data_IF_819850745750
#
_entry.id   IF_819850745750
#
_cell.length_a   1.000
_cell.length_b   1.000
_cell.length_c   1.000
_cell.angle_alpha   90.00
_cell.angle_beta   90.00
_cell.angle_gamma   90.00
#
_symmetry.space_group_name_H-M   'P 1'
#
loop_
_entity.id
_entity.type
_entity.pdbx_description
1 polymer ?
#
# COMPACT_ATOMS: atom_id res chain seq x y z
N UNK A 1 5.09 -18.36 -5.37
CA UNK A 1 5.82 -17.06 -5.93
C UNK A 1 5.64 -15.81 -5.32
N UNK A 2 5.99 -15.12 -4.96
CA UNK A 2 5.69 -13.96 -4.00
C UNK A 2 5.65 -12.45 -4.84
N UNK A 3 4.32 -12.54 -5.30
CA UNK A 3 3.82 -11.35 -6.07
C UNK A 3 4.75 -9.82 -5.08
N UNK A 4 5.60 -9.59 -5.73
CA UNK A 4 6.28 -7.83 -5.06
C UNK A 4 5.05 -6.45 -5.53
N UNK A 5 4.36 -6.54 -5.95
CA UNK A 5 3.66 -5.49 -6.18
C UNK A 5 2.32 -5.91 -6.01
N UNK A 6 1.03 -4.93 -5.33
CA UNK A 6 -0.14 -5.16 -4.75
C UNK A 6 -1.29 -3.99 -6.01
N UNK A 7 -2.11 -4.01 -6.09
CA UNK A 7 -2.69 -3.02 -6.71
C UNK A 7 -3.84 -2.71 -5.53
N UNK A 8 -4.13 -1.61 -5.43
CA UNK A 8 -5.05 -0.68 -4.22
C UNK A 8 -6.31 -1.74 -3.69
N UNK A 9 -6.49 -3.01 -4.28
CA UNK A 9 -7.68 -3.87 -3.97
C UNK A 9 -6.96 -4.55 -3.42
N UNK A 10 -6.05 -5.40 -3.69
CA UNK A 10 -5.13 -6.31 -3.02
C UNK A 10 -4.44 -5.82 -1.94
N UNK A 11 -3.74 -4.71 -1.44
CA UNK A 11 -3.19 -3.74 -0.61
C UNK A 11 -4.66 -3.85 0.53
N UNK A 12 -5.55 -3.57 -0.15
CA UNK A 12 -6.84 -3.35 1.13
C UNK A 12 -7.50 -4.62 1.56
N UNK A 13 -7.44 -5.43 1.04
CA UNK A 13 -7.58 -7.33 1.51
C UNK A 13 -6.31 -7.41 2.19
N UNK A 14 -4.82 -7.21 2.19
CA UNK A 14 -3.45 -7.76 2.82
C UNK A 14 -3.84 -6.97 4.25
N UNK A 15 -4.05 -5.48 3.99
CA UNK A 15 -4.28 -4.67 5.37
C UNK A 15 -5.34 -5.21 6.18
N UNK A 16 -6.33 -5.16 5.51
CA UNK A 16 -7.53 -5.83 6.44
C UNK A 16 -8.47 -4.03 6.18
N UNK A 17 -7.88 -3.06 5.61
CA UNK A 17 -8.76 -1.70 5.46
C UNK A 17 -9.62 -1.41 4.63
N UNK A 18 -10.12 -0.50 4.34
CA UNK A 18 -11.15 -0.31 3.18
C UNK A 18 -10.45 0.61 2.20
N UNK A 19 -10.74 0.37 0.88
CA UNK A 19 -9.77 0.81 -0.33
C UNK A 19 -9.99 2.23 0.13
N UNK A 20 -11.36 3.05 0.58
CA UNK A 20 -11.14 4.63 0.80
C UNK A 20 -10.23 5.09 1.76
N UNK A 21 -10.07 4.11 3.17
CA UNK A 21 -9.24 4.87 4.37
C UNK A 21 -7.78 4.59 3.20
N UNK A 22 -7.14 3.46 2.50
CA UNK A 22 -6.17 3.36 1.52
C UNK A 22 -5.73 4.41 1.12
N UNK A 23 -6.82 4.84 0.15
CA UNK A 23 -6.95 6.41 -0.77
C UNK A 23 -6.51 7.32 -0.30
N UNK A 24 -6.98 7.49 1.17
CA UNK A 24 -6.83 8.82 2.11
C UNK A 24 -5.64 8.43 2.40
N UNK A 25 -4.85 7.36 2.84
CA UNK A 25 -3.57 7.18 3.32
C UNK A 25 -2.66 7.30 2.12
N UNK A 26 -2.74 7.28 0.94
CA UNK A 26 -2.21 7.72 -0.10
C UNK A 26 -1.99 9.30 -0.72
N UNK A 27 -3.74 9.47 -0.29
CA UNK A 27 -4.05 11.40 -1.12
C UNK A 27 -3.00 12.39 0.35
N UNK A 28 -3.12 11.69 1.33
CA UNK A 28 -2.10 12.33 2.77
C UNK A 28 -0.12 11.92 2.34
N UNK A 29 -0.13 11.11 1.40
CA UNK A 29 1.37 10.75 1.18
C UNK A 29 1.82 9.81 2.48
N UNK A 30 1.16 8.91 3.35
CA UNK A 30 1.30 8.13 4.59
C UNK A 30 1.86 6.90 4.03
N UNK A 31 1.55 6.58 2.59
CA UNK A 31 1.61 5.23 2.38
C UNK A 31 2.15 5.30 1.24
N UNK A 32 3.90 4.59 1.29
CA UNK A 32 4.53 4.39 0.40
C UNK A 32 3.79 3.66 -1.29
N UNK A 33 3.84 4.11 -1.81
CA UNK A 33 3.17 4.03 -3.44
C UNK A 33 4.16 4.21 -4.51
N UNK A 34 4.16 3.27 -5.88
CA UNK A 34 4.82 3.13 -6.80
C UNK A 34 4.09 3.79 -8.30
N UNK A 35 4.13 4.76 -8.58
CA UNK A 35 3.31 5.05 -9.78
C UNK A 35 4.23 4.83 -10.99
N UNK A 36 3.42 3.86 -11.84
CA UNK A 36 3.83 3.21 -13.04
C UNK A 36 2.98 3.61 -14.18
N UNK A 37 3.14 4.64 -14.92
CA UNK A 37 2.37 5.59 -15.96
C UNK A 37 1.19 6.15 -15.09
N UNK A 38 -0.21 5.40 -15.48
CA UNK A 38 -1.32 5.48 -15.14
C UNK A 38 -2.17 4.19 -13.91
N UNK A 39 -0.95 3.48 -13.96
CA UNK A 39 -1.34 2.52 -12.68
C UNK A 39 -0.42 2.57 -11.47
N UNK A 40 -0.70 2.29 -10.71
CA UNK A 40 -0.04 2.07 -9.18
C UNK A 40 -0.05 0.72 -8.27
N UNK A 41 1.18 0.71 -8.26
CA UNK A 41 1.46 -0.64 -7.61
C UNK A 41 2.28 0.42 -6.03
N UNK A 42 1.86 -1.45 -5.17
CA UNK A 42 2.44 -0.80 -3.68
C UNK A 42 3.45 -2.40 -3.90
N UNK A 43 4.63 -1.75 -3.54
CA UNK A 43 5.75 -3.16 -2.82
C UNK A 43 5.36 -3.29 -1.67
N UNK A 44 5.45 -4.76 -1.01
CA UNK A 44 4.68 -4.91 0.23
C UNK A 44 5.81 -5.14 1.28
N UNK A 45 6.45 -5.23 0.49
CA UNK A 45 7.97 -5.20 1.54
C UNK A 45 8.42 -3.80 1.96
N UNK A 46 7.88 -2.72 1.35
CA UNK A 46 7.96 -1.56 2.00
C UNK A 46 6.68 -0.92 2.61
N UNK A 47 5.69 -1.47 2.36
CA UNK A 47 4.61 -1.57 3.26
C UNK A 47 4.84 -2.10 4.56
N UNK A 48 5.40 -3.41 4.68
CA UNK A 48 5.66 -4.37 5.88
C UNK A 48 6.70 -3.17 7.07
N UNK A 49 7.77 -2.22 5.77
CA UNK A 49 8.79 -1.55 6.89
C UNK A 49 7.74 -0.09 7.12
N UNK A 50 6.96 0.17 6.45
CA UNK A 50 6.19 1.26 7.25
C UNK A 50 5.29 0.67 8.39
N UNK A 51 4.38 0.02 7.88
CA UNK A 51 3.86 -0.73 9.30
C UNK A 51 4.56 -0.40 11.07
N UNK A 52 6.19 -1.55 10.40
CA UNK A 52 6.86 -1.19 11.37
C UNK A 52 6.83 -0.61 11.87
N UNK A 53 7.53 0.57 11.28
CA UNK A 53 7.74 1.83 11.41
C UNK A 53 6.81 2.48 12.27
N UNK A 54 5.52 2.23 12.29
CA UNK A 54 4.25 2.88 12.87
C UNK A 54 3.76 2.03 13.98
N UNK A 55 4.50 1.12 14.10
CA UNK A 55 4.24 0.47 15.58
C UNK A 55 5.24 1.03 16.59
N UNK A 56 4.31 1.57 17.72
CA UNK A 56 4.46 2.30 18.50
C UNK A 56 4.15 0.98 19.48
#
# INVERSE_FOLDING_TARGET
MVKKYFREKELSEYLGVSVASLFKLRQDGKIPYIRIGKSIRYEIKEIEKWLKAKRH
#
